data_IF_136764738368
#
_entry.id   IF_136764738368
#
_cell.length_a   1.000
_cell.length_b   1.000
_cell.length_c   1.000
_cell.angle_alpha   90.00
_cell.angle_beta   90.00
_cell.angle_gamma   90.00
#
_symmetry.space_group_name_H-M   'P 1'
#
loop_
_entity.id
_entity.type
_entity.pdbx_description
1 polymer ?
#
# COMPACT_ATOMS: atom_id res chain seq x y z
N UNK A 1 13.45 -83.05 -6.51
CA UNK A 1 14.16 -83.54 -7.93
C UNK A 1 15.78 -83.39 -8.16
N UNK A 2 16.24 -84.69 -7.44
CA UNK A 2 18.18 -84.31 -8.03
C UNK A 2 18.23 -83.38 -9.80
N UNK A 3 19.28 -83.29 -9.91
CA UNK A 3 20.69 -83.41 -9.99
C UNK A 3 21.57 -82.15 -10.54
N UNK A 4 22.93 -82.48 -9.89
CA UNK A 4 23.96 -81.65 -10.34
C UNK A 4 24.33 -81.80 -11.61
N UNK A 5 24.90 -80.40 -11.96
CA UNK A 5 26.47 -80.62 -13.00
C UNK A 5 27.30 -79.47 -12.99
N UNK A 6 28.39 -79.51 -12.34
CA UNK A 6 29.25 -78.28 -12.28
C UNK A 6 30.60 -78.46 -13.31
N UNK A 7 31.36 -77.54 -13.51
CA UNK A 7 32.44 -77.83 -13.81
C UNK A 7 33.04 -76.71 -15.16
N UNK A 8 34.19 -75.83 -14.92
CA UNK A 8 35.49 -75.71 -14.33
C UNK A 8 36.06 -74.75 -14.61
N UNK A 9 36.94 -74.74 -13.68
CA UNK A 9 38.46 -74.42 -14.00
C UNK A 9 38.75 -72.86 -14.75
N UNK A 10 39.60 -72.51 -13.72
CA UNK A 10 40.56 -71.17 -13.82
C UNK A 10 41.77 -71.31 -14.64
N UNK A 11 42.11 -70.36 -15.74
CA UNK A 11 43.44 -70.32 -16.47
C UNK A 11 44.19 -68.52 -15.96
N UNK A 12 45.31 -68.40 -16.13
CA UNK A 12 45.99 -67.57 -15.73
C UNK A 12 46.85 -66.83 -16.75
N UNK A 13 46.75 -65.74 -16.12
CA UNK A 13 47.65 -64.16 -16.40
C UNK A 13 47.71 -63.85 -18.26
N UNK A 14 47.41 -62.89 -18.28
CA UNK A 14 48.65 -61.36 -18.64
C UNK A 14 48.18 -59.95 -18.75
N UNK A 15 49.30 -59.22 -18.08
CA UNK A 15 49.22 -57.89 -17.63
C UNK A 15 49.81 -57.28 -19.18
N UNK A 16 48.57 -56.60 -19.57
CA UNK A 16 49.61 -54.78 -19.66
C UNK A 16 48.26 -53.44 -19.24
N UNK A 17 49.39 -52.36 -19.00
CA UNK A 17 48.98 -51.08 -18.42
C UNK A 17 48.27 -50.03 -19.75
N UNK A 18 47.10 -49.72 -19.59
CA UNK A 18 46.99 -48.33 -20.53
C UNK A 18 46.08 -47.31 -19.24
N UNK A 19 46.70 -46.56 -19.00
CA UNK A 19 46.29 -44.95 -18.28
C UNK A 19 44.69 -44.68 -18.49
N UNK A 20 43.36 -44.79 -18.33
CA UNK A 20 42.90 -43.14 -18.46
C UNK A 20 41.92 -43.15 -17.44
N UNK A 21 42.04 -41.75 -17.26
CA UNK A 21 42.04 -40.86 -15.96
C UNK A 21 40.65 -40.97 -15.51
N UNK A 22 40.25 -39.94 -14.16
CA UNK A 22 39.15 -39.36 -13.93
C UNK A 22 38.46 -39.85 -12.36
N UNK A 23 38.30 -39.62 -11.41
CA UNK A 23 37.37 -39.93 -10.50
C UNK A 23 37.98 -39.56 -9.43
N UNK A 24 38.81 -37.82 -8.79
CA UNK A 24 38.55 -37.39 -7.98
C UNK A 24 37.40 -37.10 -7.18
N UNK A 25 36.54 -37.90 -6.08
CA UNK A 25 35.64 -37.77 -5.94
C UNK A 25 35.45 -36.18 -5.25
N UNK A 26 34.86 -35.35 -5.82
CA UNK A 26 34.58 -34.28 -4.92
C UNK A 26 33.16 -34.24 -4.44
N UNK A 27 33.25 -34.18 -2.99
CA UNK A 27 32.00 -33.83 -2.21
C UNK A 27 31.60 -32.40 -2.32
N UNK A 28 30.88 -32.51 -3.48
CA UNK A 28 29.35 -31.28 -3.47
C UNK A 28 29.37 -31.49 -1.88
N UNK A 29 30.10 -30.45 -1.39
CA UNK A 29 28.93 -29.81 -0.06
C UNK A 29 28.37 -28.90 -1.38
N UNK A 30 27.13 -29.47 -1.87
CA UNK A 30 25.96 -28.23 -1.95
C UNK A 30 26.11 -27.05 -0.55
N UNK A 31 26.66 -26.54 -0.47
CA UNK A 31 26.67 -25.50 0.33
C UNK A 31 25.10 -24.58 0.15
N UNK A 32 23.63 -25.18 0.67
CA UNK A 32 22.59 -24.88 0.90
C UNK A 32 23.36 -23.43 1.11
N UNK A 33 22.84 -21.91 1.05
CA UNK A 33 23.12 -20.61 1.24
C UNK A 33 21.82 -20.99 2.25
N UNK A 34 22.62 -20.19 3.65
CA UNK A 34 21.57 -20.07 4.86
C UNK A 34 21.53 -18.48 4.31
N UNK A 35 20.66 -18.14 3.22
CA UNK A 35 20.45 -16.80 2.47
C UNK A 35 18.61 -16.70 3.53
N UNK A 36 17.56 -17.68 3.40
CA UNK A 36 16.50 -17.31 3.78
C UNK A 36 15.90 -16.75 4.75
N UNK A 37 16.95 -16.40 6.37
CA UNK A 37 16.14 -15.72 7.26
C UNK A 37 16.43 -14.40 7.47
N UNK A 38 17.10 -13.91 6.81
CA UNK A 38 16.93 -12.09 6.88
C UNK A 38 16.23 -11.80 6.00
N UNK A 39 15.78 -12.63 4.70
CA UNK A 39 15.28 -11.75 3.81
C UNK A 39 13.53 -11.62 3.89
N UNK A 40 13.26 -13.04 4.95
CA UNK A 40 11.94 -12.70 5.77
C UNK A 40 11.29 -11.91 6.73
N UNK A 41 12.59 -12.23 7.54
CA UNK A 41 12.43 -11.13 8.61
C UNK A 41 12.51 -9.80 8.00
N UNK A 42 12.99 -9.02 7.18
CA UNK A 42 13.16 -7.64 6.53
C UNK A 42 12.02 -7.74 5.76
N UNK A 43 11.18 -8.71 5.02
CA UNK A 43 9.98 -8.83 4.23
C UNK A 43 8.83 -8.35 5.18
N UNK A 44 9.25 -9.02 6.57
CA UNK A 44 7.75 -9.23 7.37
C UNK A 44 8.11 -7.98 8.34
N UNK A 45 9.06 -7.58 8.59
CA UNK A 45 9.37 -5.95 8.97
C UNK A 45 8.98 -5.00 8.05
N UNK A 46 8.93 -5.26 6.90
CA UNK A 46 9.00 -3.76 5.93
C UNK A 46 6.98 -3.87 5.74
N UNK A 47 6.66 -5.53 5.92
CA UNK A 47 5.07 -5.03 6.04
C UNK A 47 4.58 -5.08 6.95
N UNK A 48 5.00 -5.23 8.21
CA UNK A 48 4.32 -4.53 9.70
C UNK A 48 4.69 -3.11 10.02
N UNK A 49 5.83 -2.28 9.23
CA UNK A 49 5.45 -1.05 9.00
C UNK A 49 4.87 -0.56 8.63
N UNK A 50 4.55 -0.71 7.02
CA UNK A 50 3.73 -0.58 5.81
C UNK A 50 2.25 -0.83 6.82
N UNK A 51 1.67 -1.69 7.06
CA UNK A 51 0.32 -1.94 7.53
C UNK A 51 0.36 -0.89 9.02
N UNK A 52 0.71 -1.46 10.19
CA UNK A 52 0.99 0.09 10.70
C UNK A 52 0.70 1.51 10.79
N UNK A 53 1.35 1.77 9.68
CA UNK A 53 1.51 3.18 8.78
C UNK A 53 -0.08 3.33 7.93
N UNK A 54 -0.58 2.81 7.46
CA UNK A 54 -1.73 2.91 6.86
C UNK A 54 -2.80 2.68 8.04
N UNK A 55 -2.45 1.55 9.18
CA UNK A 55 -3.73 1.82 10.07
C UNK A 55 -3.48 2.97 11.05
N UNK A 56 -2.70 3.84 11.25
CA UNK A 56 -2.80 5.09 11.47
C UNK A 56 -2.70 6.47 10.58
N UNK A 57 -3.41 6.15 9.14
CA UNK A 57 -3.59 6.71 8.23
C UNK A 57 -5.17 7.30 8.22
N UNK A 58 -5.97 5.27 8.35
CA UNK A 58 -6.71 4.97 8.25
C UNK A 58 -7.43 5.90 9.76
N UNK A 59 -6.49 5.38 10.88
CA UNK A 59 -7.24 5.82 11.90
C UNK A 59 -7.88 7.47 12.12
N UNK A 60 -6.80 7.95 11.62
CA UNK A 60 -7.16 10.01 11.61
C UNK A 60 -8.09 9.90 10.19
N UNK A 61 -8.12 9.25 9.34
CA UNK A 61 -9.29 9.65 8.35
C UNK A 61 -10.35 8.85 8.90
N UNK A 62 -11.19 7.86 9.22
CA UNK A 62 -12.30 7.37 9.93
C UNK A 62 -12.83 8.43 10.78
N UNK A 63 -11.49 9.56 11.89
CA UNK A 63 -12.09 10.23 12.77
C UNK A 63 -12.83 11.08 12.47
N UNK A 64 -12.64 11.50 10.94
CA UNK A 64 -13.19 12.46 10.52
C UNK A 64 -14.50 12.36 9.55
N UNK A 65 -14.73 10.40 8.93
CA UNK A 65 -15.39 10.35 8.33
C UNK A 65 -16.68 10.10 8.79
N UNK A 66 -16.96 9.87 9.92
CA UNK A 66 -18.08 9.98 10.98
C UNK A 66 -17.75 9.77 12.42
N UNK A 67 -16.56 9.48 13.13
CA UNK A 67 -15.98 8.93 14.23
C UNK A 67 -16.69 7.23 14.19
N UNK A 68 -15.94 6.66 15.40
CA UNK A 68 -16.66 5.46 15.66
C UNK A 68 -18.04 6.29 16.58
N UNK A 69 -19.13 5.87 15.42
CA UNK A 69 -20.23 6.28 15.92
C UNK A 69 -21.05 4.48 15.06
N UNK A 70 -21.57 4.19 16.13
CA UNK A 70 -22.31 2.89 16.16
C UNK A 70 -23.94 3.60 16.43
N UNK A 71 -24.31 4.31 15.55
CA UNK A 71 -25.70 4.65 15.33
C UNK A 71 -26.87 4.62 14.56
N UNK A 72 -27.55 3.56 14.48
CA UNK A 72 -28.81 3.30 13.76
C UNK A 72 -29.72 4.26 13.22
N UNK A 73 -28.90 5.44 13.22
CA UNK A 73 -30.20 6.53 12.85
C UNK A 73 -29.35 7.54 12.02
N UNK A 74 -27.95 7.45 11.21
CA UNK A 74 -27.57 8.34 10.37
C UNK A 74 -28.14 8.13 8.84
N UNK A 75 -29.38 9.29 8.16
CA UNK A 75 -29.67 9.32 7.22
C UNK A 75 -28.65 10.44 6.14
N UNK A 76 -27.85 10.18 6.25
CA UNK A 76 -27.10 11.28 5.08
C UNK A 76 -27.54 10.11 4.28
N UNK A 77 -27.58 10.50 2.55
CA UNK A 77 -27.55 9.92 1.67
C UNK A 77 -26.63 8.62 1.64
N UNK A 78 -27.21 7.21 1.08
CA UNK A 78 -26.22 5.64 1.85
C UNK A 78 -24.92 5.94 1.39
N UNK A 79 -24.31 6.02 2.73
CA UNK A 79 -23.08 6.58 3.10
C UNK A 79 -22.71 5.76 4.11
N UNK A 80 -21.73 4.69 4.11
CA UNK A 80 -21.27 4.09 5.19
C UNK A 80 -19.83 4.23 5.76
N UNK A 81 -19.01 4.87 7.03
CA UNK A 81 -17.55 5.11 6.92
C UNK A 81 -16.82 5.55 6.00
N UNK A 82 -17.84 7.13 5.60
CA UNK A 82 -17.15 7.75 4.31
C UNK A 82 -17.58 7.39 2.67
N UNK A 83 -17.72 6.17 2.78
CA UNK A 83 -17.90 5.37 1.78
C UNK A 83 -19.33 5.42 1.12
N UNK A 84 -19.17 5.77 -0.23
CA UNK A 84 -20.70 6.16 -0.98
C UNK A 84 -21.20 4.33 -1.89
N UNK A 85 -22.64 4.64 -1.49
CA UNK A 85 -23.53 3.42 -2.24
C UNK A 85 -22.78 3.53 -3.99
N UNK A 86 -22.18 4.31 -4.61
CA UNK A 86 -22.37 4.29 -5.84
C UNK A 86 -20.39 3.85 -5.94
N UNK A 87 -19.72 4.21 -4.81
CA UNK A 87 -18.31 3.69 -5.12
C UNK A 87 -18.26 2.18 -4.81
N UNK A 88 -18.81 1.73 -3.65
CA UNK A 88 -19.37 0.04 -3.15
C UNK A 88 -20.02 -0.60 -4.74
N UNK A 89 -20.30 0.09 -4.81
CA UNK A 89 -20.99 -0.22 -5.99
C UNK A 89 -20.22 -0.86 -7.37
N UNK A 90 -19.68 0.11 -7.14
CA UNK A 90 -18.54 0.24 -8.75
C UNK A 90 -17.39 -1.07 -7.82
N UNK A 91 -16.80 -1.06 -6.63
CA UNK A 91 -16.09 -1.83 -6.04
C UNK A 91 -16.40 -3.63 -6.25
N UNK A 92 -17.67 -3.59 -6.45
CA UNK A 92 -18.31 -4.84 -6.29
C UNK A 92 -18.63 -5.72 -7.51
N UNK A 93 -19.00 -4.10 -8.65
CA UNK A 93 -18.78 -4.77 -10.10
C UNK A 93 -17.56 -5.03 -10.15
N UNK A 94 -16.68 -4.70 -9.92
CA UNK A 94 -14.80 -4.66 -10.74
C UNK A 94 -14.28 -6.03 -9.79
N UNK A 95 -15.10 -6.67 -9.07
CA UNK A 95 -15.34 -7.91 -8.38
C UNK A 95 -15.96 -9.30 -9.16
N UNK A 96 -16.75 -8.87 -9.94
CA UNK A 96 -18.07 -9.86 -10.42
C UNK A 96 -18.99 -9.99 -9.48
N UNK A 97 -19.18 -9.55 -8.41
CA UNK A 97 -19.88 -9.57 -7.02
C UNK A 97 -21.17 -8.44 -7.55
N UNK A 98 -22.83 -8.83 -7.09
CA UNK A 98 -24.12 -8.69 -7.54
C UNK A 98 -23.90 -7.45 -5.92
N UNK A 99 -24.76 -6.67 -6.56
CA UNK A 99 -24.69 -5.20 -6.24
C UNK A 99 -25.24 -5.29 -4.14
N UNK A 100 -25.12 -4.55 -3.61
CA UNK A 100 -25.33 -4.70 -1.60
C UNK A 100 -25.52 -3.14 -1.38
N UNK A 101 -26.59 -2.65 -0.58
CA UNK A 101 -26.57 -1.69 -0.12
C UNK A 101 -25.19 -1.65 1.02
N UNK A 102 -24.43 -0.26 0.97
CA UNK A 102 -23.49 -0.05 1.64
C UNK A 102 -23.55 -0.09 3.20
N UNK A 103 -24.41 0.04 3.52
CA UNK A 103 -24.98 -0.45 5.33
C UNK A 103 -24.39 -1.99 5.33
N UNK A 104 -24.37 -2.85 4.31
CA UNK A 104 -24.10 -4.16 4.16
C UNK A 104 -22.58 -4.23 3.71
N UNK A 105 -21.96 -3.77 3.80
CA UNK A 105 -20.67 -3.49 3.21
C UNK A 105 -20.11 -4.21 4.34
N UNK A 106 -18.79 -5.38 4.31
CA UNK A 106 -18.55 -6.03 5.52
C UNK A 106 -16.72 -4.97 5.60
N UNK A 107 -16.80 -5.31 6.79
CA UNK A 107 -14.58 -4.34 6.88
C UNK A 107 -14.13 -5.03 6.41
N UNK A 108 -13.99 -6.17 5.69
CA UNK A 108 -12.98 -6.80 4.81
C UNK A 108 -13.22 -5.85 3.30
N UNK A 109 -14.20 -5.55 3.09
CA UNK A 109 -14.45 -4.89 1.89
C UNK A 109 -14.18 -3.33 1.99
N UNK A 110 -14.32 -2.84 3.08
CA UNK A 110 -14.58 -1.52 3.14
C UNK A 110 -12.79 -1.02 3.40
N UNK A 111 -12.20 -2.11 4.00
CA UNK A 111 -10.36 -2.50 4.12
C UNK A 111 -9.81 -2.64 2.69
N UNK A 112 -10.33 -3.21 2.07
CA UNK A 112 -9.75 -3.48 0.47
C UNK A 112 -10.35 -2.28 0.01
N UNK A 113 -11.51 -1.18 -0.12
CA UNK A 113 -11.53 0.17 -0.80
C UNK A 113 -10.64 0.78 -0.17
N UNK A 114 -10.01 1.06 1.10
CA UNK A 114 -9.16 1.96 1.55
C UNK A 114 -7.72 1.49 1.19
N UNK A 115 -7.83 0.05 0.85
CA UNK A 115 -6.42 -0.07 0.66
C UNK A 115 -5.96 0.38 -0.69
N UNK A 116 -7.10 0.76 -1.74
CA UNK A 116 -7.28 1.08 -2.84
C UNK A 116 -7.02 2.93 -2.62
N UNK A 117 -7.30 3.21 -2.04
CA UNK A 117 -7.36 4.71 -1.99
C UNK A 117 -5.65 4.78 -1.16
N UNK A 118 -4.97 3.89 -0.70
CA UNK A 118 -3.68 3.73 0.23
C UNK A 118 -2.86 3.61 -1.06
N UNK A 119 -3.04 2.77 -1.89
CA UNK A 119 -2.08 2.09 -3.22
C UNK A 119 -2.12 3.15 -4.41
N UNK A 120 -3.42 3.78 -4.64
CA UNK A 120 -3.30 4.69 -5.64
C UNK A 120 -3.12 5.68 -5.13
N UNK A 121 -3.19 6.62 -4.50
CA UNK A 121 -2.62 7.73 -3.89
C UNK A 121 -1.00 7.60 -4.02
N UNK A 122 -0.06 6.71 -3.80
CA UNK A 122 1.07 6.45 -3.74
C UNK A 122 1.64 5.86 -2.27
N UNK A 123 1.10 6.06 -1.31
CA UNK A 123 1.24 6.56 0.60
C UNK A 123 2.46 5.35 0.50
N UNK A 124 2.20 4.52 0.31
CA UNK A 124 3.24 3.45 0.60
C UNK A 124 4.60 3.33 0.74
N UNK A 125 4.97 4.12 -0.43
CA UNK A 125 6.55 4.56 -0.77
C UNK A 125 7.10 5.31 -0.25
N UNK A 126 6.40 6.89 0.90
CA UNK A 126 5.98 7.93 1.39
C UNK A 126 6.57 7.96 2.16
N UNK A 127 7.31 8.84 2.85
CA UNK A 127 7.96 9.40 5.01
C UNK A 127 6.26 9.32 5.09
N UNK A 128 6.49 8.84 6.44
CA UNK A 128 5.02 9.09 7.39
C UNK A 128 4.02 9.83 6.92
N UNK A 129 4.56 10.73 7.16
CA UNK A 129 3.87 11.80 7.77
C UNK A 129 3.16 12.32 6.34
N UNK A 130 4.13 12.03 5.09
CA UNK A 130 3.59 12.62 3.95
C UNK A 130 2.18 11.65 2.98
N UNK A 131 2.77 10.00 3.52
CA UNK A 131 2.01 9.14 3.11
C UNK A 131 0.42 9.49 4.19
N UNK A 132 -0.16 9.79 5.08
CA UNK A 132 -0.69 10.26 5.92
C UNK A 132 -1.71 11.36 4.99
N UNK A 133 -1.45 12.26 5.34
CA UNK A 133 -1.79 13.06 4.32
C UNK A 133 -2.25 13.10 3.13
N UNK A 134 -1.64 12.22 1.66
CA UNK A 134 -1.95 11.74 0.66
C UNK A 134 -3.26 10.89 0.98
N UNK A 135 -3.12 9.79 1.54
CA UNK A 135 -4.11 8.86 2.55
C UNK A 135 -5.21 9.65 2.40
N UNK A 136 -5.35 10.23 3.33
CA UNK A 136 -6.00 11.54 3.50
C UNK A 136 -6.94 12.25 2.90
N UNK A 137 -6.03 12.77 1.92
CA UNK A 137 -6.10 13.88 0.65
C UNK A 137 -6.81 12.76 -0.45
N UNK A 138 -6.30 11.93 -0.65
CA UNK A 138 -7.04 11.07 -1.35
C UNK A 138 -8.58 10.36 -1.41
N UNK A 139 -8.77 9.94 -0.14
CA UNK A 139 -10.14 10.01 0.30
C UNK A 139 -11.21 10.68 0.14
N UNK A 140 -10.92 12.02 0.77
CA UNK A 140 -11.50 13.35 0.45
C UNK A 140 -11.92 13.98 -0.51
N UNK A 141 -10.90 14.30 -1.37
CA UNK A 141 -10.92 14.23 -2.60
C UNK A 141 -10.58 13.86 -4.31
N UNK A 142 -10.74 12.32 -3.40
CA UNK A 142 -10.23 11.27 -4.41
C UNK A 142 -8.91 11.53 -4.97
N UNK A 143 -8.56 10.79 -5.85
CA UNK A 143 -7.08 9.67 -6.08
C UNK A 143 -6.52 10.99 -6.99
N UNK A 144 -6.83 11.55 -7.96
CA UNK A 144 -6.78 12.33 -8.70
C UNK A 144 -6.37 13.46 -8.29
N UNK A 145 -7.30 14.29 -7.95
CA UNK A 145 -6.82 15.44 -7.11
C UNK A 145 -6.06 15.09 -5.77
N UNK A 146 -5.71 14.28 -4.96
CA UNK A 146 -4.74 13.96 -3.96
C UNK A 146 -3.12 14.31 -4.94
N UNK A 147 -3.02 13.52 -6.11
CA UNK A 147 -1.63 13.77 -7.21
C UNK A 147 -1.47 15.45 -7.54
N UNK A 148 -2.71 16.10 -7.92
CA UNK A 148 -2.42 17.23 -7.99
C UNK A 148 -2.12 18.17 -6.95
N UNK A 149 -2.74 18.02 -5.61
CA UNK A 149 -2.08 18.80 -4.44
C UNK A 149 -0.66 18.30 -4.40
N UNK A 150 -0.36 17.02 -4.34
CA UNK A 150 0.99 16.89 -4.26
C UNK A 150 1.95 17.79 -5.59
N UNK A 151 1.57 17.15 -6.67
CA UNK A 151 2.30 18.19 -7.60
C UNK A 151 2.56 19.96 -7.66
N UNK A 152 1.43 20.67 -7.14
CA UNK A 152 0.86 21.73 -6.33
C UNK A 152 2.49 21.91 -5.43
N UNK A 153 2.15 21.16 -3.96
CA UNK A 153 3.45 21.09 -3.22
C UNK A 153 4.90 21.04 -3.48
N UNK A 154 4.95 19.95 -4.96
CA UNK A 154 6.12 20.08 -4.98
C UNK A 154 6.88 21.07 -6.52
N UNK A 155 5.85 21.79 -7.19
CA UNK A 155 6.06 23.21 -7.58
C UNK A 155 6.01 22.92 -9.27
N UNK A 156 4.88 21.29 -9.35
CA UNK A 156 5.19 21.02 -10.74
C UNK A 156 3.50 21.21 -11.31
N UNK A 157 3.48 21.25 -12.82
CA UNK A 157 2.12 21.42 -13.52
C UNK A 157 1.05 20.63 -12.48
N UNK A 158 -0.04 20.36 -12.39
CA UNK A 158 -1.36 19.62 -11.76
C UNK A 158 -2.07 19.26 -12.62
N UNK A 159 -1.21 18.09 -13.37
CA UNK A 159 -2.07 17.09 -14.34
C UNK A 159 -2.83 15.89 -13.17
N UNK A 160 -2.61 15.90 -12.27
CA UNK A 160 -3.36 14.59 -11.77
C UNK A 160 -2.58 13.39 -11.67
N UNK A 161 -1.90 13.34 -13.03
CA UNK A 161 -1.16 12.08 -13.26
C UNK A 161 0.27 11.76 -12.38
N UNK A 162 0.46 10.29 -11.78
CA UNK A 162 1.43 9.93 -10.89
C UNK A 162 2.69 9.51 -12.05
N UNK A 163 3.07 10.63 -12.81
CA UNK A 163 4.49 10.04 -13.72
C UNK A 163 5.18 9.91 -13.57
N UNK A 164 6.40 9.85 -14.26
CA UNK A 164 8.27 9.61 -14.00
C UNK A 164 8.42 10.70 -13.23
N UNK A 165 7.73 12.19 -13.67
CA UNK A 165 8.45 13.28 -13.44
C UNK A 165 7.63 13.43 -11.74
N UNK A 166 6.48 13.52 -11.47
CA UNK A 166 5.84 13.57 -10.28
C UNK A 166 6.79 12.46 -9.19
N UNK A 167 6.72 11.23 -10.05
CA UNK A 167 7.45 10.14 -9.31
C UNK A 167 8.95 10.77 -8.84
N UNK A 168 9.87 11.43 -9.71
CA UNK A 168 11.28 11.87 -9.42
C UNK A 168 11.21 12.67 -8.40
N UNK A 169 10.12 13.54 -8.32
CA UNK A 169 9.87 14.93 -7.45
C UNK A 169 9.11 14.66 -6.14
N UNK A 170 8.62 13.55 -6.24
CA UNK A 170 8.22 13.29 -4.87
C UNK A 170 9.23 12.50 -4.22
N UNK A 171 10.19 11.52 -5.15
CA UNK A 171 10.78 10.89 -4.39
C UNK A 171 12.28 12.21 -3.51
N UNK A 172 12.47 13.21 -4.12
CA UNK A 172 12.81 14.23 -3.87
C UNK A 172 12.78 15.14 -2.39
N UNK A 173 11.34 15.53 -2.91
CA UNK A 173 10.37 15.78 -1.89
C UNK A 173 9.82 15.39 -1.03
N UNK A 174 10.35 13.60 -0.65
CA UNK A 174 9.87 12.29 0.34
C UNK A 174 9.85 13.00 1.82
N UNK A 175 9.10 14.39 2.54
CA UNK A 175 9.72 14.64 3.84
C UNK A 175 7.99 15.36 4.41
N UNK A 176 8.36 15.19 5.56
CA UNK A 176 7.21 15.89 6.17
C UNK A 176 6.80 17.79 5.33
N UNK A 177 7.51 18.45 5.17
CA UNK A 177 7.56 19.67 4.59
C UNK A 177 7.01 19.78 3.66
N UNK A 178 7.07 18.49 2.68
CA UNK A 178 6.34 18.42 1.86
C UNK A 178 4.65 17.83 1.86
N UNK A 179 4.63 17.27 3.01
CA UNK A 179 3.25 17.11 3.62
C UNK A 179 2.42 18.08 4.37
N UNK A 180 2.96 18.57 4.82
CA UNK A 180 2.60 20.34 5.39
C UNK A 180 2.20 21.00 4.22
N UNK A 181 3.03 21.22 3.34
CA UNK A 181 2.36 22.08 2.13
C UNK A 181 1.57 21.82 1.50
N UNK A 182 1.15 20.35 1.35
CA UNK A 182 -0.17 19.89 0.58
C UNK A 182 -1.47 20.12 1.81
N UNK A 183 -0.92 19.99 2.66
CA UNK A 183 -1.96 20.18 3.99
C UNK A 183 -2.54 22.05 3.72
N UNK A 184 -1.45 22.85 4.03
CA UNK A 184 -1.74 24.24 3.05
C UNK A 184 -2.30 24.49 2.04
N UNK A 185 -2.20 23.62 0.94
CA UNK A 185 -2.99 23.93 -0.22
C UNK A 185 -4.30 23.10 -0.54
N UNK A 186 -4.76 22.69 0.30
CA UNK A 186 -5.90 22.28 0.92
C UNK A 186 -6.29 23.33 1.92
N UNK A 187 -6.40 23.93 2.70
CA UNK A 187 -6.96 25.16 3.00
C UNK A 187 -6.65 26.22 2.26
N UNK A 188 -6.17 27.03 1.49
CA UNK A 188 -6.04 27.50 0.69
C UNK A 188 -7.22 27.26 -0.70
N UNK A 189 -7.65 25.84 -1.04
CA UNK A 189 -8.27 25.30 -1.73
C UNK A 189 -9.78 26.00 -1.18
N UNK A 190 -10.01 25.51 -0.10
CA UNK A 190 -11.36 25.70 0.85
C UNK A 190 -11.69 27.06 0.84
N UNK A 191 -10.33 28.23 1.14
CA UNK A 191 -10.92 29.46 1.09
C UNK A 191 -11.13 30.23 -0.20
N UNK A 192 -10.76 29.63 -1.33
CA UNK A 192 -10.92 30.05 -2.83
C UNK A 192 -12.44 29.27 -3.15
N UNK A 193 -12.86 28.07 -2.55
CA UNK A 193 -14.02 27.42 -3.21
C UNK A 193 -14.69 27.98 -2.11
N UNK A 194 -15.03 28.58 -1.21
CA UNK A 194 -16.30 29.49 -0.51
C UNK A 194 -16.62 31.20 -1.07
N UNK A 195 -14.83 31.56 -1.36
CA UNK A 195 -15.50 33.06 -2.32
C UNK A 195 -15.89 32.77 -3.99
N UNK A 196 -15.55 31.56 -4.46
CA UNK A 196 -16.31 31.64 -5.92
C UNK A 196 -17.88 30.85 -5.28
N UNK A 197 -18.13 30.04 -4.47
CA UNK A 197 -19.16 29.49 -4.08
C UNK A 197 -19.95 29.57 -2.37
N UNK A 198 -20.08 31.48 -2.00
CA UNK A 198 -20.44 31.39 -0.93
C UNK A 198 -21.33 30.50 0.18
N UNK A 199 -22.15 29.93 -0.85
CA UNK A 199 -23.22 28.84 0.03
C UNK A 199 -22.64 27.55 0.31
N UNK A 200 -21.04 27.58 0.29
CA UNK A 200 -20.20 26.35 0.62
C UNK A 200 -19.68 26.49 1.91
N UNK A 201 -20.05 27.62 2.66
CA UNK A 201 -19.61 28.30 4.12
C UNK A 201 -20.42 27.85 4.96
N UNK A 202 -21.56 26.46 5.22
CA UNK A 202 -21.79 25.72 5.67
C UNK A 202 -20.80 24.75 6.37
N UNK A 203 -20.61 24.34 4.93
CA UNK A 203 -19.27 22.77 5.26
C UNK A 203 -18.38 23.50 5.60
N UNK A 204 -17.15 24.27 5.86
CA UNK A 204 -15.93 25.32 5.77
C UNK A 204 -15.59 25.57 6.97
N UNK A 205 -16.13 25.55 8.10
CA UNK A 205 -15.60 25.22 9.69
C UNK A 205 -15.41 23.59 9.65
N UNK A 206 -16.23 22.80 9.51
CA UNK A 206 -15.92 21.54 9.00
C UNK A 206 -14.70 21.23 8.48
N UNK A 207 -14.48 21.50 7.47
CA UNK A 207 -13.43 21.36 6.38
C UNK A 207 -12.38 21.61 7.20
N UNK A 208 -12.62 23.42 7.82
CA UNK A 208 -10.74 23.34 8.13
C UNK A 208 -10.12 22.79 9.08
N UNK A 209 -11.62 22.59 10.37
CA UNK A 209 -10.91 21.69 11.48
C UNK A 209 -10.22 20.28 10.99
N UNK A 210 -10.36 19.33 9.84
CA UNK A 210 -9.38 18.46 9.14
C UNK A 210 -8.28 18.53 9.25
N UNK A 211 -8.21 19.74 8.01
CA UNK A 211 -6.74 20.34 7.85
C UNK A 211 -6.18 21.00 9.14
N UNK A 212 -6.65 21.70 10.15
CA UNK A 212 -5.57 21.91 11.08
C UNK A 212 -5.39 20.50 11.59
N UNK A 213 -6.04 20.02 11.92
CA UNK A 213 -6.11 18.75 12.79
C UNK A 213 -5.01 17.90 12.40
N UNK A 214 -5.32 17.72 10.83
CA UNK A 214 -4.27 16.86 9.92
C UNK A 214 -2.88 17.13 9.78
N UNK A 215 -2.74 18.66 10.22
CA UNK A 215 -1.26 19.72 10.06
C UNK A 215 -0.92 19.07 11.78
N UNK A 216 -1.88 19.33 12.35
CA UNK A 216 -1.15 18.94 14.00
C UNK A 216 -0.59 17.79 14.12
N UNK A 217 -1.31 16.51 13.87
CA UNK A 217 -0.68 14.92 14.14
C UNK A 217 0.28 14.92 13.00
N UNK A 218 0.60 15.46 11.67
CA UNK A 218 1.74 15.16 11.63
C UNK A 218 2.80 16.09 11.36
N UNK A 219 2.94 16.82 12.07
CA UNK A 219 3.65 17.70 12.40
C UNK A 219 4.50 17.19 13.86
N UNK A 220 4.20 16.43 14.07
CA UNK A 220 4.54 15.42 15.68
C UNK A 220 5.20 14.31 15.17
N UNK A 221 4.68 13.95 13.85
CA UNK A 221 6.19 12.54 13.61
C UNK A 221 7.23 13.44 13.28
N UNK A 222 8.27 12.41 13.55
CA UNK A 222 9.93 12.78 13.12
C UNK A 222 10.12 12.54 12.07
N UNK A 223 11.02 13.39 11.42
CA UNK A 223 11.83 13.18 9.74
C UNK A 223 12.71 12.13 9.96
#
# INVERSE_FOLDING_TARGET
MNVQQATGKLKHINLKSRLIAGGLGLLVAISIPLIGHETLARTRSKSDYEQRLFDAALGFTLYFEGGFSDHPADIGGRTYRGILQTEYNAYRASRGLPPLDVLQMSDAEMLEIYDGYWRGSGAPAMHPALAIVMFDTAVNFGIHNSITFLQQALGLPQTGVFDAETRAAMEQGNNKFTALQIVNERILYRYKRVQEKPSQMAFFHGWLSRDYSLWGYVSQIQN
#
